data_IF_772220826586
#
_entry.id   IF_772220826586
#
_cell.length_a   1.000
_cell.length_b   1.000
_cell.length_c   1.000
_cell.angle_alpha   90.00
_cell.angle_beta   90.00
_cell.angle_gamma   90.00
#
_symmetry.space_group_name_H-M   'P 1'
#
loop_
_entity.id
_entity.type
_entity.pdbx_description
1 polymer ?
#
# COMPACT_ATOMS: atom_id res chain seq x y z
N UNK A 1 -12.82 9.64 -23.77
CA UNK A 1 -11.51 8.30 -24.26
C UNK A 1 -12.03 6.69 -24.24
N UNK A 2 -11.86 6.30 -25.48
CA UNK A 2 -12.20 4.78 -25.29
C UNK A 2 -11.53 3.84 -24.51
N UNK A 3 -12.47 3.56 -23.56
CA UNK A 3 -12.03 2.79 -22.32
C UNK A 3 -11.18 1.05 -23.02
N UNK A 4 -10.32 1.45 -23.81
CA UNK A 4 -10.00 -0.05 -24.37
C UNK A 4 -8.94 -0.96 -23.33
N UNK A 5 -7.90 -0.03 -22.59
CA UNK A 5 -6.98 -0.56 -22.06
C UNK A 5 -7.62 -1.68 -21.19
N UNK A 6 -8.66 -0.78 -20.06
CA UNK A 6 -9.33 -2.02 -19.03
C UNK A 6 -9.68 -3.14 -19.14
N UNK A 7 -9.99 -3.09 -20.67
CA UNK A 7 -11.05 -4.06 -21.68
C UNK A 7 -9.99 -5.50 -21.30
N UNK A 8 -8.48 -5.18 -22.34
CA UNK A 8 -7.21 -5.71 -22.35
C UNK A 8 -6.59 -6.65 -20.85
N UNK A 9 -6.95 -5.62 -19.81
CA UNK A 9 -6.44 -5.63 -18.28
C UNK A 9 -7.37 -7.10 -17.86
N UNK A 10 -8.80 -7.13 -17.57
CA UNK A 10 -9.86 -7.84 -17.46
C UNK A 10 -9.55 -9.34 -18.05
N UNK A 11 -9.40 -9.31 -19.32
CA UNK A 11 -9.46 -10.62 -20.36
C UNK A 11 -7.87 -10.85 -20.91
N UNK A 12 -7.09 -10.78 -20.48
CA UNK A 12 -5.71 -11.32 -21.20
C UNK A 12 -5.13 -12.49 -20.13
N UNK A 13 -4.37 -13.77 -20.93
CA UNK A 13 -3.72 -15.18 -20.47
C UNK A 13 -2.55 -14.66 -20.55
N UNK A 14 -2.14 -16.03 -20.57
CA UNK A 14 -0.32 -16.24 -19.95
C UNK A 14 0.46 -15.73 -21.64
N UNK A 15 -0.62 -16.25 -22.71
CA UNK A 15 0.07 -15.82 -23.67
C UNK A 15 -0.38 -14.83 -24.62
N UNK A 16 -1.29 -13.56 -23.63
CA UNK A 16 -1.26 -12.60 -24.14
C UNK A 16 -1.04 -11.51 -22.73
N UNK A 17 -0.56 -11.47 -22.59
CA UNK A 17 0.62 -10.78 -21.32
C UNK A 17 0.48 -9.09 -21.80
N UNK A 18 -0.09 -8.30 -21.63
CA UNK A 18 -0.18 -6.64 -22.07
C UNK A 18 0.93 -6.21 -21.78
N UNK A 19 1.20 -5.67 -22.66
CA UNK A 19 2.57 -4.31 -22.82
C UNK A 19 2.48 -3.55 -21.34
N UNK A 20 3.40 -3.07 -20.98
CA UNK A 20 3.26 -2.15 -19.90
C UNK A 20 3.01 -0.53 -19.98
N UNK A 21 2.47 -0.26 -21.06
CA UNK A 21 1.55 1.01 -21.72
C UNK A 21 0.06 0.93 -21.44
N UNK A 22 -0.07 -0.50 -21.42
CA UNK A 22 -1.35 -0.89 -21.60
C UNK A 22 -2.39 -0.92 -20.14
N UNK A 23 -0.66 -1.37 -19.57
CA UNK A 23 -1.68 -1.70 -18.08
C UNK A 23 -1.38 0.09 -17.19
N UNK A 24 -0.37 0.90 -17.43
CA UNK A 24 -0.37 1.75 -17.20
C UNK A 24 -1.91 3.16 -17.67
N UNK A 25 -2.09 3.22 -18.79
CA UNK A 25 -3.29 3.56 -19.46
C UNK A 25 -4.46 3.22 -18.76
N UNK A 26 -4.45 1.73 -18.60
CA UNK A 26 -5.37 1.15 -17.79
C UNK A 26 -5.47 1.75 -16.63
N UNK A 27 -4.30 1.80 -15.83
CA UNK A 27 -4.69 2.90 -14.50
C UNK A 27 -5.24 3.81 -14.17
N UNK A 28 -4.80 4.60 -15.27
CA UNK A 28 -5.15 5.93 -15.72
C UNK A 28 -6.77 5.98 -15.81
N UNK A 29 -7.12 5.40 -16.85
CA UNK A 29 -8.71 5.33 -16.78
C UNK A 29 -9.75 4.25 -16.05
N UNK A 30 -8.93 3.47 -14.88
CA UNK A 30 -9.78 3.22 -13.46
C UNK A 30 -9.85 4.89 -12.81
N UNK A 31 -8.43 5.51 -12.44
CA UNK A 31 -8.73 6.36 -11.61
C UNK A 31 -9.01 8.09 -12.39
N UNK A 32 -9.59 8.18 -13.27
CA UNK A 32 -10.70 8.68 -13.93
C UNK A 32 -12.05 8.48 -13.25
N UNK A 33 -12.46 7.37 -13.18
CA UNK A 33 -13.63 6.72 -12.59
C UNK A 33 -13.89 6.66 -10.95
N UNK A 34 -13.40 6.33 -10.62
CA UNK A 34 -12.97 5.76 -9.12
C UNK A 34 -12.56 6.86 -8.50
N UNK A 35 -13.14 7.15 -7.36
CA UNK A 35 -13.09 8.58 -6.27
C UNK A 35 -11.86 7.30 -5.36
N UNK A 36 -10.26 8.08 -5.42
CA UNK A 36 -9.99 7.40 -4.15
C UNK A 36 -10.09 7.57 -2.96
N UNK A 37 -9.55 7.09 -1.85
CA UNK A 37 -9.81 7.25 -0.49
C UNK A 37 -8.96 8.29 0.22
N UNK A 38 -9.57 9.04 0.86
CA UNK A 38 -8.25 10.33 1.27
C UNK A 38 -8.16 10.07 3.02
N UNK A 39 -6.57 10.10 2.51
CA UNK A 39 -5.65 9.85 3.50
C UNK A 39 -5.52 10.93 4.57
N UNK A 40 -5.78 10.49 6.08
CA UNK A 40 -6.16 11.36 7.13
C UNK A 40 -4.62 10.82 8.11
N UNK A 41 -3.61 11.49 7.40
CA UNK A 41 -2.30 10.48 7.95
C UNK A 41 -1.69 11.72 8.88
N UNK A 42 -2.22 12.51 9.23
CA UNK A 42 -2.06 13.96 10.30
C UNK A 42 -1.79 13.81 11.65
N UNK A 43 -2.01 12.86 12.49
CA UNK A 43 -2.41 12.13 13.45
C UNK A 43 -0.73 12.08 14.30
N UNK A 44 0.48 11.49 13.65
CA UNK A 44 1.44 11.36 13.69
C UNK A 44 2.55 12.09 13.69
N UNK A 45 3.18 12.03 14.54
CA UNK A 45 4.18 13.10 15.06
C UNK A 45 5.75 12.48 14.15
N UNK A 46 6.04 11.64 14.13
CA UNK A 46 7.49 10.63 13.80
C UNK A 46 6.66 9.47 13.68
N UNK A 47 6.20 8.88 12.54
CA UNK A 47 5.31 7.28 12.23
C UNK A 47 6.76 6.46 11.59
N UNK A 48 6.59 5.55 11.90
CA UNK A 48 7.21 4.58 10.75
C UNK A 48 6.70 3.76 9.93
N UNK A 49 7.46 4.70 8.47
CA UNK A 49 6.55 4.19 7.09
C UNK A 49 7.18 2.72 6.66
N UNK A 50 6.35 1.44 7.07
CA UNK A 50 6.97 0.27 6.25
C UNK A 50 6.23 -0.44 5.37
N UNK A 51 6.94 -1.05 4.06
CA UNK A 51 6.70 -1.82 3.44
C UNK A 51 7.39 -2.61 2.73
N UNK A 52 7.17 -3.43 1.85
CA UNK A 52 8.16 -4.40 0.87
C UNK A 52 8.42 -3.82 -0.64
N UNK A 53 9.55 -4.33 -0.46
CA UNK A 53 9.79 -3.40 -2.45
C UNK A 53 8.86 -2.01 -2.66
N UNK A 54 8.01 -2.24 -3.64
CA UNK A 54 7.61 -1.33 -4.32
C UNK A 54 6.66 -0.40 -3.13
N UNK A 55 6.14 -1.21 -2.55
CA UNK A 55 5.42 -0.66 -0.89
C UNK A 55 5.87 0.35 -0.30
N UNK A 56 7.34 0.22 -0.10
CA UNK A 56 8.91 0.69 0.62
C UNK A 56 8.79 2.03 -0.19
N UNK A 57 9.52 1.85 -1.36
CA UNK A 57 8.82 3.26 -2.32
C UNK A 57 7.72 3.84 -2.57
N UNK A 58 6.88 3.07 -2.32
CA UNK A 58 5.45 4.04 -2.30
C UNK A 58 5.10 4.85 -1.16
N UNK A 59 5.73 4.38 0.21
CA UNK A 59 5.87 4.91 1.21
C UNK A 59 6.53 5.99 1.46
N UNK A 60 7.80 6.18 0.72
CA UNK A 60 8.95 7.17 0.73
C UNK A 60 8.37 8.30 -0.03
N UNK A 61 7.72 7.99 -1.54
CA UNK A 61 6.84 9.25 -2.25
C UNK A 61 5.69 10.17 -0.95
N UNK A 62 5.06 9.01 -0.46
CA UNK A 62 3.43 9.87 -0.29
C UNK A 62 4.40 10.73 1.07
N UNK A 63 5.60 10.19 1.50
CA UNK A 63 5.40 10.71 3.36
C UNK A 63 6.81 11.21 2.80
N UNK A 64 7.58 11.86 1.73
CA UNK A 64 8.64 12.74 1.47
C UNK A 64 9.02 13.59 2.22
N UNK A 65 7.72 14.74 2.32
CA UNK A 65 7.56 15.81 3.58
C UNK A 65 7.47 15.57 4.73
N UNK A 66 7.64 14.27 5.64
CA UNK A 66 7.51 14.13 6.81
C UNK A 66 8.46 13.65 7.39
N UNK A 67 8.52 14.02 8.84
CA UNK A 67 9.32 13.11 9.72
C UNK A 67 9.35 11.96 10.21
N UNK A 68 8.84 11.23 8.92
CA UNK A 68 8.88 9.31 8.85
C UNK A 68 10.24 8.72 9.26
N UNK A 69 10.16 7.32 9.73
CA UNK A 69 11.12 6.96 9.87
C UNK A 69 10.50 5.23 8.94
N UNK A 70 11.74 5.54 7.78
CA UNK A 70 11.39 4.30 6.74
C UNK A 70 11.85 3.33 7.10
N UNK A 71 11.46 1.86 6.68
CA UNK A 71 11.61 0.53 7.27
C UNK A 71 10.92 -0.08 5.88
N UNK A 72 11.56 -1.35 6.11
CA UNK A 72 11.29 -2.41 4.61
C UNK A 72 11.04 -3.37 6.23
N UNK A 73 10.48 -4.88 5.41
CA UNK A 73 10.02 -6.43 6.46
C UNK A 73 11.07 -6.92 7.05
N UNK A 74 12.49 -6.03 6.36
CA UNK A 74 14.05 -6.80 7.15
C UNK A 74 14.40 -5.99 8.72
N UNK A 75 13.73 -4.73 8.48
CA UNK A 75 14.12 -3.96 9.67
C UNK A 75 13.24 -3.30 10.51
N UNK A 76 12.24 -3.15 10.14
CA UNK A 76 10.94 -2.59 11.06
C UNK A 76 11.09 -2.84 12.47
N UNK A 77 11.49 -4.45 13.07
CA UNK A 77 11.44 -4.38 14.63
C UNK A 77 12.44 -3.89 15.20
N UNK A 78 13.58 -4.12 14.38
CA UNK A 78 15.23 -3.26 15.18
C UNK A 78 14.47 -1.54 15.25
N UNK A 79 14.05 -0.98 14.13
CA UNK A 79 13.37 0.79 14.18
C UNK A 79 12.54 0.01 15.34
N UNK A 80 11.36 -0.26 15.46
CA UNK A 80 10.61 -0.17 16.35
C UNK A 80 11.12 -0.15 17.85
N UNK A 81 12.51 -1.19 18.10
CA UNK A 81 12.85 -1.14 19.46
C UNK A 81 13.79 0.14 20.01
N UNK A 82 14.93 0.78 18.61
CA UNK A 82 15.42 0.98 19.45
C UNK A 82 15.45 3.17 18.67
N UNK A 83 14.31 2.97 18.24
CA UNK A 83 13.80 4.50 18.27
C UNK A 83 12.35 4.73 18.66
N UNK A 84 12.70 5.81 19.95
CA UNK A 84 11.60 5.51 20.87
C UNK A 84 10.71 6.23 20.67
N UNK A 85 10.87 7.35 20.16
CA UNK A 85 10.03 8.64 19.73
C UNK A 85 9.75 8.46 17.96
N UNK A 86 9.23 7.18 17.29
CA UNK A 86 7.91 6.38 16.68
C UNK A 86 7.22 6.53 17.89
N UNK A 87 6.07 6.99 16.94
CA UNK A 87 4.59 7.31 17.44
C UNK A 87 3.30 6.33 17.52
N UNK A 88 3.08 5.79 15.77
CA UNK A 88 2.65 4.82 15.07
C UNK A 88 3.06 4.25 13.94
N UNK A 89 2.95 3.55 13.56
CA UNK A 89 2.96 2.75 12.06
C UNK A 89 1.85 2.89 11.27
N UNK A 90 2.50 3.30 9.93
CA UNK A 90 1.97 3.04 8.72
C UNK A 90 2.59 2.09 7.73
N UNK A 91 1.61 0.70 7.80
CA UNK A 91 1.86 -0.32 6.85
C UNK A 91 1.07 -0.14 5.53
N UNK A 92 2.26 -0.23 4.57
CA UNK A 92 1.97 -0.13 3.07
C UNK A 92 2.12 -1.77 2.49
N UNK A 93 1.04 -2.44 2.47
CA UNK A 93 0.78 -3.85 1.47
C UNK A 93 -0.21 -3.52 0.36
N UNK A 94 0.23 -3.77 -0.51
CA UNK A 94 -0.78 -3.90 -1.86
C UNK A 94 -1.98 -5.17 -1.77
N UNK A 95 -1.61 -6.60 -1.02
CA UNK A 95 -2.41 -7.58 -0.86
C UNK A 95 -2.55 -7.54 0.74
N UNK A 96 -1.96 -6.68 1.80
CA UNK A 96 -2.17 -7.12 3.11
C UNK A 96 -1.46 -8.11 4.20
N UNK A 97 -1.02 -9.20 2.99
CA UNK A 97 -0.95 -10.80 3.10
C UNK A 97 0.82 -10.80 3.83
N UNK A 98 1.32 -11.58 3.70
CA UNK A 98 2.81 -12.09 3.86
C UNK A 98 3.48 -11.73 5.21
N UNK A 99 4.40 -10.36 5.17
CA UNK A 99 4.54 -10.18 6.03
C UNK A 99 4.17 -8.79 7.37
N UNK A 100 2.56 -8.22 6.12
CA UNK A 100 2.01 -7.32 6.72
C UNK A 100 1.19 -7.71 7.81
N UNK A 101 0.57 -9.21 8.18
CA UNK A 101 -0.01 -9.96 9.60
C UNK A 101 1.24 -9.34 10.43
N UNK A 102 2.36 -10.11 10.40
CA UNK A 102 3.54 -10.10 11.11
C UNK A 102 3.88 -8.57 11.91
N UNK A 103 4.16 -7.73 10.90
CA UNK A 103 4.03 -6.58 11.13
C UNK A 103 3.12 -5.57 11.91
N UNK A 104 2.13 -5.47 11.88
CA UNK A 104 0.53 -5.04 12.20
C UNK A 104 0.48 -5.68 13.71
N UNK A 105 0.79 -6.74 13.98
CA UNK A 105 0.70 -7.72 15.44
C UNK A 105 2.13 -7.54 16.15
N UNK A 106 3.45 -7.41 15.61
CA UNK A 106 4.39 -6.83 15.93
C UNK A 106 3.94 -5.13 17.26
N UNK A 107 3.30 -4.17 15.95
CA UNK A 107 3.60 -3.08 16.16
C UNK A 107 2.57 -3.34 17.13
N UNK A 108 1.66 -3.82 16.97
CA UNK A 108 0.45 -3.54 18.88
C UNK A 108 0.68 -4.04 19.62
N UNK A 109 1.67 -5.04 19.75
CA UNK A 109 2.07 -5.75 20.66
C UNK A 109 3.02 -4.82 21.74
N UNK A 110 3.88 -3.93 21.01
CA UNK A 110 4.10 -2.65 21.24
C UNK A 110 3.54 -1.36 21.62
N UNK A 111 2.06 -1.42 21.67
CA UNK A 111 1.19 -0.56 21.93
C UNK A 111 1.52 0.30 21.06
N UNK A 112 2.03 0.36 19.60
CA UNK A 112 1.98 1.72 18.33
C UNK A 112 0.19 1.23 17.86
N UNK A 113 -0.35 2.52 17.55
CA UNK A 113 -1.50 2.18 16.44
C UNK A 113 -0.87 1.89 14.95
N UNK A 114 -1.84 1.49 14.60
CA UNK A 114 -1.15 0.76 12.77
C UNK A 114 -2.21 1.41 11.99
N UNK A 115 -1.96 2.25 10.85
CA UNK A 115 -2.53 1.95 9.46
C UNK A 115 -1.92 1.40 8.18
N UNK A 116 -3.31 0.85 8.38
CA UNK A 116 -2.76 -0.06 6.68
C UNK A 116 -3.26 0.48 5.60
N UNK A 117 -2.75 0.99 4.72
CA UNK A 117 -3.05 1.25 3.08
C UNK A 117 -2.43 0.05 1.90
N UNK A 118 -3.74 -0.20 1.90
CA UNK A 118 -3.51 -1.70 0.83
C UNK A 118 -4.43 -1.83 -0.04
N UNK A 119 -4.55 -2.34 -0.78
CA UNK A 119 -5.71 -2.82 -2.01
C UNK A 119 -6.69 -4.41 -2.04
N UNK A 120 -6.44 -4.73 -0.87
CA UNK A 120 -7.33 -6.19 -0.36
C UNK A 120 -8.13 -5.53 0.85
N UNK A 121 -9.42 -5.38 0.24
CA UNK A 121 -10.32 -5.52 1.47
C UNK A 121 -10.43 -6.24 2.61
N UNK A 122 -10.01 -7.81 2.28
CA UNK A 122 -9.95 -9.01 3.25
C UNK A 122 -8.42 -9.01 3.49
N UNK A 123 -7.86 -8.13 3.63
CA UNK A 123 -6.39 -8.17 4.24
C UNK A 123 -6.05 -9.29 5.40
N UNK A 124 -5.23 -9.93 5.65
CA UNK A 124 -4.59 -10.65 6.65
C UNK A 124 -4.41 -9.81 7.73
N UNK A 125 -3.81 -8.56 7.59
CA UNK A 125 -3.27 -7.74 8.62
C UNK A 125 -4.31 -6.94 9.19
N UNK A 126 -5.76 -7.05 8.36
CA UNK A 126 -6.76 -6.21 8.98
C UNK A 126 -7.39 -6.32 10.61
N UNK A 127 -6.86 -8.21 10.71
CA UNK A 127 -7.36 -8.64 11.97
C UNK A 127 -6.54 -7.96 13.73
N UNK A 128 -5.46 -7.10 13.17
CA UNK A 128 -4.59 -6.54 13.79
C UNK A 128 -5.12 -5.29 13.77
N UNK A 129 -5.72 -4.39 13.36
CA UNK A 129 -5.50 -3.01 13.01
C UNK A 129 -7.39 -2.31 13.27
N UNK A 130 -7.90 -1.18 13.88
CA UNK A 130 -8.68 -0.96 13.68
C UNK A 130 -9.68 -0.17 11.73
N UNK A 131 -11.06 -0.90 12.21
CA UNK A 131 -11.39 -0.42 10.62
C UNK A 131 -11.36 0.76 10.14
N UNK A 132 -11.44 1.94 11.08
CA UNK A 132 -11.34 3.08 10.42
C UNK A 132 -10.03 3.49 10.25
N UNK A 133 -8.44 2.26 10.62
CA UNK A 133 -7.69 2.82 10.18
C UNK A 133 -7.07 2.07 8.88
N UNK A 134 -7.58 1.30 8.23
CA UNK A 134 -7.57 0.47 6.87
C UNK A 134 -8.29 1.52 5.98
N UNK A 135 -7.26 1.64 4.51
CA UNK A 135 -7.46 2.77 3.62
C UNK A 135 -7.42 1.22 2.09
N UNK A 136 -8.47 1.15 1.97
CA UNK A 136 -8.28 0.15 1.00
C UNK A 136 -8.08 0.89 -0.30
N UNK A 137 -7.49 0.75 -1.49
CA UNK A 137 -7.21 1.66 -3.02
C UNK A 137 -8.08 0.64 -3.95
N UNK A 138 -8.47 1.16 -4.64
CA UNK A 138 -8.71 0.25 -6.20
C UNK A 138 -7.83 0.18 -6.68
N UNK A 139 -7.79 -1.17 -8.07
CA UNK A 139 -6.18 -1.36 -8.37
C UNK A 139 -7.00 -2.38 -9.70
N UNK A 140 -6.55 -2.08 -11.00
CA UNK A 140 -6.82 -3.24 -11.58
C UNK A 140 -6.02 -4.65 -11.68
N UNK A 141 -7.19 -5.30 -12.34
CA UNK A 141 -6.40 -6.88 -13.06
C UNK A 141 -4.89 -6.55 -13.41
N UNK A 142 -3.52 -6.76 -13.23
CA UNK A 142 -2.40 -6.73 -13.82
C UNK A 142 -1.62 -7.87 -13.77
N UNK A 143 -0.62 -7.85 -14.89
CA UNK A 143 0.78 -8.88 -14.59
C UNK A 143 1.38 -8.46 -13.16
N UNK A 144 1.94 -9.55 -12.96
CA UNK A 144 2.63 -9.53 -11.14
C UNK A 144 3.80 -8.61 -11.47
N UNK A 145 4.46 -8.43 -12.16
CA UNK A 145 5.48 -7.56 -12.57
C UNK A 145 5.23 -6.04 -12.20
N UNK A 146 4.48 -5.92 -12.99
CA UNK A 146 3.54 -4.53 -13.13
C UNK A 146 3.80 -3.68 -12.06
N UNK A 147 2.48 -4.07 -11.09
CA UNK A 147 2.16 -3.11 -10.11
C UNK A 147 1.79 -1.68 -10.11
N UNK A 148 1.05 -1.51 -11.64
CA UNK A 148 1.01 0.10 -11.68
C UNK A 148 -0.28 0.63 -11.24
N UNK A 149 -1.72 0.59 -11.05
CA UNK A 149 -2.66 1.12 -10.30
C UNK A 149 -2.45 0.63 -8.86
N UNK A 150 -1.80 -0.40 -8.85
CA UNK A 150 -1.28 -1.31 -7.61
C UNK A 150 -1.18 -0.16 -6.24
N UNK A 151 0.02 0.38 -6.79
CA UNK A 151 0.44 1.58 -6.06
C UNK A 151 0.36 3.24 -6.67
N UNK A 152 0.42 3.31 -7.99
CA UNK A 152 -0.50 4.77 -8.23
C UNK A 152 -1.06 5.17 -7.85
N UNK A 153 -2.55 4.54 -7.31
CA UNK A 153 -3.59 4.86 -6.81
C UNK A 153 -3.41 5.78 -5.56
N UNK A 154 -2.09 4.89 -4.71
CA UNK A 154 -1.92 5.58 -3.35
C UNK A 154 -0.77 6.34 -3.01
N UNK A 155 -0.31 6.81 -4.54
CA UNK A 155 0.46 8.52 -4.85
C UNK A 155 -0.63 8.73 -4.88
#
# INVERSE_FOLDING_TARGET
MSNKNIDVLNTFTIDTIPDLDVAVLGALELFQKEKLPELYIKKYKRPLVVGSGNAEATGRIIFEDTNAVFASESNFENKLRHIPDIDGVILISASGGKHAPVIAKYAKDLGKSVILITNNPNSEAAKFIEDDKIFVFTKNREPYTYNTSTYMGMI
#
